data_IF_994828736875
#
_entry.id   IF_994828736875
#
_cell.length_a   1.000
_cell.length_b   1.000
_cell.length_c   1.000
_cell.angle_alpha   90.00
_cell.angle_beta   90.00
_cell.angle_gamma   90.00
#
_symmetry.space_group_name_H-M   'P 1'
#
loop_
_entity.id
_entity.type
_entity.pdbx_description
1 polymer ?
#
# COMPACT_ATOMS: atom_id res chain seq x y z
N UNK A 1 29.04 9.97 32.58
CA UNK A 1 28.76 11.27 32.54
C UNK A 1 29.57 11.65 31.43
N UNK A 2 29.43 12.12 29.95
CA UNK A 2 28.53 11.94 29.14
C UNK A 2 28.63 11.41 27.75
N UNK A 3 27.18 10.60 27.07
CA UNK A 3 27.38 10.02 26.09
C UNK A 3 27.71 11.20 24.93
N UNK A 4 28.43 10.93 24.06
CA UNK A 4 28.31 10.87 22.49
C UNK A 4 28.88 10.20 21.76
N UNK A 5 28.08 8.99 21.69
CA UNK A 5 27.97 8.52 20.70
C UNK A 5 26.85 8.09 19.09
N UNK A 6 27.41 9.90 18.87
CA UNK A 6 26.60 9.95 17.40
C UNK A 6 27.40 9.33 16.23
N UNK A 7 26.43 8.16 16.14
CA UNK A 7 27.42 7.46 14.64
C UNK A 7 26.27 7.77 13.85
N UNK A 8 26.44 9.02 13.16
CA UNK A 8 26.18 9.58 12.06
C UNK A 8 26.97 9.44 10.66
N UNK A 9 27.14 7.85 10.11
CA UNK A 9 27.63 7.68 8.95
C UNK A 9 26.63 7.63 8.25
N UNK A 10 26.24 8.61 7.76
CA UNK A 10 25.27 8.78 6.46
C UNK A 10 26.01 8.18 5.24
N UNK A 11 26.04 7.16 4.88
CA UNK A 11 26.43 6.72 3.84
C UNK A 11 26.50 7.86 2.50
N UNK A 12 27.74 8.08 2.03
CA UNK A 12 28.44 8.80 1.16
C UNK A 12 28.41 8.34 -0.40
N UNK A 13 27.10 8.99 -1.09
CA UNK A 13 26.67 8.27 -2.17
C UNK A 13 27.42 8.91 -3.00
N UNK A 14 29.15 8.68 -3.30
CA UNK A 14 29.63 9.33 -4.34
C UNK A 14 29.74 8.80 -5.26
N UNK A 15 29.10 8.32 -6.64
CA UNK A 15 28.83 9.42 -7.69
C UNK A 15 30.17 8.99 -8.92
N UNK A 16 30.10 8.19 -9.71
CA UNK A 16 30.69 8.26 -10.86
C UNK A 16 29.98 7.74 -11.63
N UNK A 17 28.87 8.10 -12.44
CA UNK A 17 29.22 7.18 -14.12
C UNK A 17 27.83 7.93 -14.38
N UNK A 18 28.28 9.02 -15.20
CA UNK A 18 27.69 9.52 -16.71
C UNK A 18 25.74 9.86 -16.17
N UNK A 19 25.42 11.00 -16.70
CA UNK A 19 23.78 11.46 -16.68
C UNK A 19 22.66 10.91 -16.86
N UNK A 20 22.50 10.08 -15.68
CA UNK A 20 21.41 9.52 -15.57
C UNK A 20 20.37 10.81 -14.46
N UNK A 21 19.16 10.94 -14.65
CA UNK A 21 18.25 11.99 -14.30
C UNK A 21 18.13 10.46 -12.82
N UNK A 22 18.60 11.34 -11.77
CA UNK A 22 18.04 10.60 -10.54
C UNK A 22 16.76 10.51 -10.47
N UNK A 23 15.75 9.90 -10.90
CA UNK A 23 14.34 9.69 -10.58
C UNK A 23 14.43 9.43 -8.99
N UNK A 24 13.16 10.03 -8.29
CA UNK A 24 13.27 9.55 -7.23
C UNK A 24 12.42 8.72 -6.91
N UNK A 25 12.76 8.12 -5.99
CA UNK A 25 11.57 7.13 -4.89
C UNK A 25 9.88 7.11 -5.25
N UNK A 26 9.43 8.32 -5.18
CA UNK A 26 8.19 8.76 -4.76
C UNK A 26 7.54 8.53 -6.65
N UNK A 27 8.59 8.95 -7.63
CA UNK A 27 8.09 8.74 -9.08
C UNK A 27 8.67 7.31 -9.48
N UNK A 28 9.48 6.18 -8.80
CA UNK A 28 9.55 4.85 -9.13
C UNK A 28 7.96 4.78 -8.38
N UNK A 29 7.79 4.88 -7.37
CA UNK A 29 6.56 4.66 -6.69
C UNK A 29 4.95 4.41 -8.11
N UNK A 30 5.07 5.61 -8.39
CA UNK A 30 4.27 6.33 -8.78
C UNK A 30 4.16 5.77 -10.70
N UNK A 31 5.11 5.15 -10.98
CA UNK A 31 5.47 4.68 -12.29
C UNK A 31 5.15 3.40 -12.07
N UNK A 32 5.33 2.36 -10.72
CA UNK A 32 5.04 0.90 -10.46
C UNK A 32 3.30 1.07 -10.46
N UNK A 33 2.84 2.08 -9.91
CA UNK A 33 1.56 1.71 -9.77
C UNK A 33 0.86 2.21 -11.00
N UNK A 34 1.59 2.88 -11.91
CA UNK A 34 0.76 2.73 -13.26
C UNK A 34 0.91 1.71 -13.98
N UNK A 35 1.96 0.83 -14.01
CA UNK A 35 2.69 -0.25 -14.51
C UNK A 35 1.35 -0.99 -14.19
N UNK A 36 1.38 -1.49 -12.97
CA UNK A 36 -0.10 -2.20 -12.10
C UNK A 36 -1.16 -2.56 -12.58
N UNK A 37 -2.18 -0.88 -12.60
CA UNK A 37 -2.59 -0.40 -13.43
C UNK A 37 -3.33 -0.62 -14.56
N UNK A 38 -1.92 -0.31 -15.79
CA UNK A 38 -1.63 -0.88 -17.07
C UNK A 38 -2.09 -2.47 -17.05
N UNK A 39 -1.50 -3.36 -16.47
CA UNK A 39 -1.26 -4.40 -15.87
C UNK A 39 -2.73 -5.52 -16.67
N UNK A 40 -3.43 -4.36 -15.07
CA UNK A 40 -4.87 -4.67 -15.00
C UNK A 40 -6.17 -4.72 -15.99
N UNK A 41 -5.70 -3.62 -16.58
CA UNK A 41 -6.42 -3.28 -18.06
C UNK A 41 -6.11 -3.69 -18.74
N UNK A 42 -5.06 -4.31 -18.89
CA UNK A 42 -4.89 -5.36 -20.48
C UNK A 42 -5.41 -6.11 -20.21
N UNK A 43 -5.50 -7.08 -19.12
CA UNK A 43 -6.61 -8.43 -18.53
C UNK A 43 -7.54 -8.07 -18.74
N UNK A 44 -8.29 -7.12 -18.23
CA UNK A 44 -9.60 -6.59 -18.61
C UNK A 44 -9.67 -6.82 -20.06
N UNK A 45 -8.88 -6.14 -20.64
CA UNK A 45 -9.11 -5.55 -22.12
C UNK A 45 -9.30 -7.34 -23.26
N UNK A 46 -8.06 -8.21 -22.39
CA UNK A 46 -8.04 -9.37 -22.97
C UNK A 46 -9.39 -10.33 -23.21
N UNK A 47 -10.24 -10.47 -22.13
CA UNK A 47 -11.15 -10.61 -21.51
C UNK A 47 -12.34 -10.18 -22.73
N UNK A 48 -12.81 -9.54 -23.04
CA UNK A 48 -13.47 -8.79 -24.51
C UNK A 48 -12.91 -9.20 -25.31
N UNK A 49 -11.80 -9.05 -25.45
CA UNK A 49 -11.32 -9.49 -27.16
C UNK A 49 -11.61 -11.05 -27.71
N UNK A 50 -11.22 -11.73 -26.30
CA UNK A 50 -11.56 -13.26 -27.00
C UNK A 50 -12.79 -13.60 -26.68
N UNK A 51 -14.04 -13.02 -26.52
CA UNK A 51 -15.21 -13.16 -26.63
C UNK A 51 -15.51 -12.49 -28.04
N UNK A 52 -14.51 -11.65 -28.04
CA UNK A 52 -15.25 -10.71 -29.67
C UNK A 52 -13.98 -11.79 -30.68
N UNK A 53 -13.79 -12.78 -30.69
CA UNK A 53 -12.79 -13.59 -31.80
C UNK A 53 -11.99 -12.81 -31.95
N UNK A 54 -11.43 -11.93 -31.96
CA UNK A 54 -9.89 -11.02 -32.29
C UNK A 54 -8.91 -11.32 -32.07
N UNK A 55 -8.14 -12.47 -32.38
CA UNK A 55 -6.81 -13.13 -31.68
C UNK A 55 -5.55 -12.18 -32.94
N UNK A 56 -6.35 -10.67 -33.30
CA UNK A 56 -5.13 -10.47 -34.02
C UNK A 56 -4.61 -9.16 -32.54
N UNK A 57 -5.72 -8.91 -32.49
CA UNK A 57 -5.80 -7.68 -31.25
C UNK A 57 -5.74 -8.45 -29.63
N UNK A 58 -5.62 -10.01 -29.76
CA UNK A 58 -5.38 -10.62 -28.72
C UNK A 58 -3.57 -10.83 -28.63
N UNK A 59 -3.34 -11.12 -30.19
CA UNK A 59 -1.81 -11.22 -29.87
C UNK A 59 -0.99 -9.86 -29.73
N UNK A 60 -1.50 -8.60 -29.85
CA UNK A 60 -0.54 -7.56 -29.65
C UNK A 60 -0.72 -7.33 -27.73
N UNK A 61 -2.27 -7.53 -27.18
CA UNK A 61 -2.47 -7.70 -25.87
C UNK A 61 -1.33 -8.46 -25.14
N UNK A 62 -1.27 -9.39 -25.28
CA UNK A 62 -0.39 -10.63 -24.69
C UNK A 62 1.15 -10.10 -25.09
N UNK A 63 1.22 -9.83 -25.72
CA UNK A 63 2.66 -8.81 -26.17
C UNK A 63 3.05 -7.99 -25.31
N UNK A 64 2.15 -7.13 -25.28
CA UNK A 64 2.26 -5.76 -24.52
C UNK A 64 2.05 -6.09 -22.87
N UNK A 65 1.15 -6.85 -22.23
CA UNK A 65 0.94 -6.95 -20.85
C UNK A 65 2.26 -7.94 -20.52
N UNK A 66 2.86 -8.91 -21.29
CA UNK A 66 4.22 -9.51 -21.50
C UNK A 66 5.72 -8.27 -21.21
N UNK A 67 5.20 -7.05 -21.75
CA UNK A 67 6.53 -6.10 -21.38
C UNK A 67 6.05 -5.35 -20.21
N UNK A 68 4.63 -4.95 -20.13
CA UNK A 68 4.55 -4.46 -18.89
C UNK A 68 4.81 -5.27 -17.13
N UNK A 69 4.02 -6.39 -17.69
CA UNK A 69 5.29 -7.72 -16.60
C UNK A 69 6.31 -7.05 -16.76
N UNK A 70 7.43 -7.59 -17.11
CA UNK A 70 8.77 -7.46 -17.15
C UNK A 70 9.12 -5.87 -17.12
N UNK A 71 8.54 -4.69 -16.95
CA UNK A 71 8.56 -3.79 -16.40
C UNK A 71 8.95 -3.37 -14.86
N UNK A 72 7.36 -4.25 -14.56
CA UNK A 72 7.24 -4.77 -13.12
C UNK A 72 8.06 -5.22 -12.40
N UNK A 73 8.53 -6.47 -12.78
CA UNK A 73 9.78 -7.29 -12.45
C UNK A 73 11.23 -6.72 -12.20
N UNK A 74 11.40 -6.09 -12.93
CA UNK A 74 12.85 -5.27 -13.12
C UNK A 74 12.87 -4.15 -12.24
N UNK A 75 11.48 -3.48 -12.13
CA UNK A 75 11.20 -2.38 -11.09
C UNK A 75 10.96 -2.80 -9.75
N UNK A 76 10.55 -3.83 -9.37
CA UNK A 76 10.71 -4.63 -8.10
C UNK A 76 11.61 -5.46 -7.68
N UNK A 77 12.55 -6.14 -8.79
CA UNK A 77 14.04 -6.14 -8.40
C UNK A 77 14.83 -4.85 -8.21
N UNK A 78 14.63 -3.68 -8.63
CA UNK A 78 15.59 -3.05 -8.25
C UNK A 78 15.01 -2.05 -6.74
N UNK A 79 14.16 -1.90 -6.61
CA UNK A 79 13.82 -1.53 -5.43
C UNK A 79 13.36 -2.56 -3.80
N UNK A 80 14.06 -3.68 -4.00
CA UNK A 80 13.36 -4.91 -3.82
C UNK A 80 13.22 -4.99 -1.77
N UNK A 81 14.35 -4.02 -1.61
CA UNK A 81 14.00 -3.75 0.29
C UNK A 81 12.90 -2.51 0.18
N UNK A 82 13.01 -1.79 -0.26
CA UNK A 82 11.83 -0.45 -0.13
C UNK A 82 10.06 -1.39 -0.54
N UNK A 83 10.02 -1.88 -1.68
CA UNK A 83 9.09 -2.29 -1.10
C UNK A 83 8.69 -3.99 -0.29
N UNK A 84 9.41 -4.68 -0.16
CA UNK A 84 9.49 -5.10 1.29
C UNK A 84 9.06 -4.58 2.55
N UNK A 85 9.89 -3.54 2.84
CA UNK A 85 9.03 -2.77 3.58
C UNK A 85 7.91 -1.85 3.83
N UNK A 86 7.48 -1.60 2.50
CA UNK A 86 5.64 -1.43 2.43
C UNK A 86 5.28 -2.68 2.12
N UNK A 87 5.17 -3.61 2.34
CA UNK A 87 4.38 -4.75 2.32
C UNK A 87 4.53 -5.03 4.18
N UNK A 88 5.80 -4.93 4.74
CA UNK A 88 5.55 -5.32 6.07
C UNK A 88 4.43 -4.39 7.14
N UNK A 89 4.77 -2.85 6.35
CA UNK A 89 3.92 -1.89 6.99
C UNK A 89 2.74 -2.11 6.65
N UNK A 90 2.09 -2.50 5.61
CA UNK A 90 0.85 -2.86 5.15
C UNK A 90 0.25 -3.46 5.61
N UNK A 91 0.74 -4.80 5.93
CA UNK A 91 0.51 -5.84 7.16
C UNK A 91 0.19 -5.19 8.35
N UNK A 92 1.32 -4.79 8.89
CA UNK A 92 0.88 -4.08 10.62
C UNK A 92 -0.18 -3.04 10.23
N UNK A 93 -0.36 -2.05 9.52
CA UNK A 93 -1.58 -1.62 9.87
C UNK A 93 -2.77 -2.06 9.69
N UNK A 94 -2.71 -3.23 9.22
CA UNK A 94 -4.09 -3.93 8.22
C UNK A 94 -4.41 -4.78 9.81
N UNK A 95 -3.44 -5.48 10.45
CA UNK A 95 -3.57 -5.72 11.74
C UNK A 95 -3.78 -4.88 13.10
N UNK A 96 -3.58 -3.90 12.98
CA UNK A 96 -4.01 -2.46 13.95
C UNK A 96 -5.52 -2.50 13.85
N UNK A 97 -6.03 -1.98 12.59
CA UNK A 97 -6.93 -1.72 12.31
C UNK A 97 -8.40 -2.80 12.41
N UNK A 98 -7.85 -4.37 12.36
CA UNK A 98 -8.28 -5.65 12.75
C UNK A 98 -8.83 -5.61 14.13
N UNK A 99 -7.43 -5.34 15.13
CA UNK A 99 -7.62 -5.44 16.50
C UNK A 99 -8.35 -3.92 17.06
N UNK A 100 -8.58 -3.20 16.74
CA UNK A 100 -8.94 -2.07 16.93
C UNK A 100 -10.71 -2.51 16.36
N UNK A 101 -11.04 -2.62 15.57
CA UNK A 101 -12.50 -3.36 14.98
C UNK A 101 -12.60 -4.07 16.13
N UNK A 102 -12.29 -5.13 16.57
CA UNK A 102 -12.74 -6.26 17.15
C UNK A 102 -12.28 -5.92 18.68
N UNK A 103 -11.64 -4.47 19.08
CA UNK A 103 -11.89 -3.73 20.61
C UNK A 103 -12.84 -3.44 20.19
N UNK A 104 -13.17 -2.62 19.79
CA UNK A 104 -14.79 -1.99 19.21
C UNK A 104 -15.83 -2.51 19.57
N UNK A 105 -15.45 -4.02 18.77
CA UNK A 105 -17.22 -4.99 18.73
C UNK A 105 -17.06 -5.68 20.18
N UNK A 106 -15.71 -5.73 20.67
CA UNK A 106 -16.16 -6.56 21.87
C UNK A 106 -16.33 -5.61 23.07
N UNK A 107 -16.27 -4.12 23.15
CA UNK A 107 -16.20 -3.16 24.10
C UNK A 107 -16.99 -2.32 23.82
N UNK A 108 -17.68 -2.22 23.13
CA UNK A 108 -18.36 -0.84 21.96
C UNK A 108 -19.84 -1.18 22.75
N UNK A 109 -20.49 -2.00 22.93
CA UNK A 109 -22.06 -2.46 23.76
C UNK A 109 -21.62 -2.09 25.12
N UNK A 110 -20.41 -2.57 25.93
CA UNK A 110 -20.27 -2.31 27.04
C UNK A 110 -20.52 -0.66 27.71
N UNK A 111 -19.53 -0.07 26.74
CA UNK A 111 -19.30 0.95 26.82
C UNK A 111 -20.68 2.09 26.77
N UNK A 112 -21.55 1.61 25.93
CA UNK A 112 -22.45 2.44 25.47
C UNK A 112 -23.89 2.30 26.75
N UNK A 113 -23.78 1.18 27.00
CA UNK A 113 -24.29 0.30 28.23
C UNK A 113 -24.23 1.51 29.36
N UNK A 114 -23.09 1.74 30.07
CA UNK A 114 -22.25 2.45 30.57
C UNK A 114 -22.35 4.13 30.63
N UNK A 115 -22.54 4.10 29.27
CA UNK A 115 -22.95 5.88 29.15
C UNK A 115 -24.66 5.72 29.42
N UNK A 116 -25.68 5.21 28.90
CA UNK A 116 -26.92 5.09 28.72
C UNK A 116 -27.43 5.14 29.86
N UNK A 117 -26.69 4.11 31.20
CA UNK A 117 -26.85 3.74 32.55
C UNK A 117 -26.52 4.66 33.45
N UNK A 118 -25.28 5.89 32.86
CA UNK A 118 -25.42 7.22 33.73
C UNK A 118 -26.04 8.15 33.23
N UNK A 119 -26.38 8.56 32.20
CA UNK A 119 -27.71 9.49 31.62
C UNK A 119 -28.81 9.24 32.00
N UNK A 120 -29.45 7.77 32.21
CA UNK A 120 -30.79 7.34 33.08
C UNK A 120 -30.61 7.80 34.47
N UNK A 121 -29.17 7.64 34.94
CA UNK A 121 -29.50 7.98 36.44
C UNK A 121 -29.01 10.04 36.88
N UNK A 122 -28.37 10.52 35.93
CA UNK A 122 -28.44 11.93 35.97
C UNK A 122 -30.29 12.29 35.56
N UNK A 123 -30.61 11.86 34.63
CA UNK A 123 -32.08 12.24 34.43
C UNK A 123 -33.23 12.45 35.45
N UNK A 124 -32.87 11.05 36.23
CA UNK A 124 -33.68 10.93 37.69
C UNK A 124 -33.41 11.66 38.91
N UNK A 125 -31.92 11.93 38.73
CA UNK A 125 -31.47 12.98 39.79
C UNK A 125 -32.40 14.21 39.34
N UNK A 126 -32.31 14.88 38.47
CA UNK A 126 -33.01 16.16 37.75
C UNK A 126 -34.23 16.13 37.95
N UNK A 127 -35.19 14.90 37.78
CA UNK A 127 -36.88 14.99 38.41
C UNK A 127 -37.21 14.63 39.92
N UNK A 128 -36.14 15.40 40.77
CA UNK A 128 -36.05 15.32 41.86
C UNK A 128 -36.28 16.65 42.61
#
# INVERSE_FOLDING_TARGET
MIIEKNMTRVKQYHRESSNERCISLIEVKEIHQNLLNQHANISDEIADVVEQNDYVKLAHLLVTRSKVETAINEIESAYESEFKEQVETKHHISNVLKDAASKMEAKGEDMLIKVASNLEKLNDSTRL
#
